data_IF_074014266916
#
_entry.id   IF_074014266916
#
_cell.length_a   1.000
_cell.length_b   1.000
_cell.length_c   1.000
_cell.angle_alpha   90.00
_cell.angle_beta   90.00
_cell.angle_gamma   90.00
#
_symmetry.space_group_name_H-M   'P 1'
#
loop_
_entity.id
_entity.type
_entity.pdbx_description
1 polymer ?
#
# COMPACT_ATOMS: atom_id res chain seq x y z
N UNK A 1 -30.23 -13.45 12.03
CA UNK A 1 -29.68 -12.19 12.51
C UNK A 1 -28.78 -11.72 11.51
N UNK A 2 -28.95 -10.77 10.38
CA UNK A 2 -27.92 -9.78 9.86
C UNK A 2 -27.38 -9.32 10.72
N UNK A 3 -26.18 -8.74 11.16
CA UNK A 3 -25.11 -8.19 11.66
C UNK A 3 -25.56 -6.98 10.79
N UNK A 4 -26.23 -5.64 10.91
CA UNK A 4 -26.22 -4.46 10.37
C UNK A 4 -24.89 -4.15 10.48
N UNK A 5 -24.26 -4.31 8.69
CA UNK A 5 -22.66 -3.83 9.29
C UNK A 5 -22.72 -2.10 8.93
N UNK A 6 -22.25 -1.31 10.05
CA UNK A 6 -22.05 0.26 9.89
C UNK A 6 -21.39 0.40 9.28
N UNK A 7 -21.63 1.77 8.08
CA UNK A 7 -20.73 1.98 7.26
C UNK A 7 -19.98 3.54 8.48
N UNK A 8 -18.69 3.80 8.40
CA UNK A 8 -17.99 4.65 8.81
C UNK A 8 -16.99 5.35 7.44
N UNK A 9 -16.43 6.37 7.78
CA UNK A 9 -15.83 7.03 6.99
C UNK A 9 -14.23 6.66 7.81
N UNK A 10 -13.19 6.64 6.78
CA UNK A 10 -12.16 6.40 6.72
C UNK A 10 -11.26 6.85 7.94
N UNK A 11 -11.48 8.07 7.82
CA UNK A 11 -11.03 9.37 8.43
C UNK A 11 -10.88 9.33 10.52
N UNK A 12 -12.66 8.47 10.66
CA UNK A 12 -12.86 7.89 11.24
C UNK A 12 -11.80 6.64 12.26
N UNK A 13 -11.41 6.08 11.19
CA UNK A 13 -10.76 4.42 11.82
C UNK A 13 -8.89 5.17 11.80
N UNK A 14 -8.73 5.94 10.83
CA UNK A 14 -6.95 6.44 10.31
C UNK A 14 -6.88 7.71 9.98
N UNK A 15 -5.64 8.13 10.65
CA UNK A 15 -5.42 9.15 10.16
C UNK A 15 -4.60 9.32 8.64
N UNK A 16 -4.91 10.53 7.40
CA UNK A 16 -4.56 10.25 6.26
C UNK A 16 -3.50 10.91 5.80
N UNK A 17 -2.47 10.73 5.72
CA UNK A 17 -1.56 12.18 5.46
C UNK A 17 -1.00 12.03 3.94
N UNK A 18 -0.30 13.20 3.12
CA UNK A 18 0.39 12.32 1.73
C UNK A 18 1.54 12.14 2.15
N UNK A 19 2.44 11.37 1.21
CA UNK A 19 3.56 11.29 1.14
C UNK A 19 4.87 12.55 1.02
N UNK A 20 5.75 12.21 0.81
CA UNK A 20 6.57 13.88 0.49
C UNK A 20 6.90 13.79 -0.95
N UNK A 21 6.63 15.11 -0.78
CA UNK A 21 7.14 15.87 -2.70
C UNK A 21 9.12 15.53 -2.56
N UNK A 22 9.21 14.61 -3.34
CA UNK A 22 10.94 14.03 -3.28
C UNK A 22 11.79 15.54 -4.05
N UNK A 23 11.18 16.40 -4.65
CA UNK A 23 12.11 16.93 -6.02
C UNK A 23 12.89 18.51 -5.01
N UNK A 24 11.85 18.28 -3.40
CA UNK A 24 12.50 19.97 -2.90
C UNK A 24 13.42 19.17 -2.23
N UNK A 25 14.01 17.66 -1.98
CA UNK A 25 14.99 17.48 -1.42
C UNK A 25 15.98 16.86 -1.94
N UNK A 26 16.30 16.60 -2.77
CA UNK A 26 16.96 16.14 -3.93
C UNK A 26 18.26 16.58 -3.93
N UNK A 27 19.33 16.49 -3.23
CA UNK A 27 20.63 17.44 -4.26
C UNK A 27 21.11 16.93 -5.37
N UNK A 28 21.71 17.35 -6.16
CA UNK A 28 22.41 17.09 -6.87
C UNK A 28 23.83 16.53 -6.30
N UNK A 29 23.94 15.28 -6.61
CA UNK A 29 25.23 14.21 -7.03
C UNK A 29 26.28 14.70 -6.08
N UNK A 30 26.24 14.34 -4.82
CA UNK A 30 27.81 14.78 -4.00
C UNK A 30 27.91 15.04 -2.92
N UNK A 31 26.77 16.01 -2.35
CA UNK A 31 26.28 16.47 -1.05
C UNK A 31 26.56 15.55 -0.05
N UNK A 32 27.01 15.74 1.18
CA UNK A 32 26.45 14.45 2.18
C UNK A 32 25.18 15.21 2.62
N UNK A 33 24.44 13.77 2.84
CA UNK A 33 23.24 13.73 3.17
C UNK A 33 23.00 12.86 3.69
N UNK A 34 21.63 12.36 4.78
CA UNK A 34 21.43 11.23 5.09
C UNK A 34 20.51 10.19 3.91
N UNK A 35 20.60 8.99 3.70
CA UNK A 35 20.44 8.40 2.97
C UNK A 35 18.73 7.57 3.05
N UNK A 36 17.61 7.88 2.77
CA UNK A 36 16.50 7.41 2.61
C UNK A 36 16.38 5.98 1.50
N UNK A 37 15.51 5.54 1.84
CA UNK A 37 14.99 4.40 0.64
C UNK A 37 13.53 5.25 0.40
N UNK A 38 12.84 4.94 -0.54
CA UNK A 38 11.23 5.43 -0.90
C UNK A 38 10.61 3.89 -1.82
N UNK A 39 9.04 4.28 -1.29
CA UNK A 39 8.74 3.01 -2.27
C UNK A 39 8.07 4.01 -3.47
N UNK A 40 8.38 3.19 -4.52
CA UNK A 40 8.15 3.31 -5.83
C UNK A 40 6.75 2.61 -6.46
N UNK A 41 5.94 3.94 -7.53
CA UNK A 41 5.15 3.17 -8.04
C UNK A 41 4.74 1.59 -8.47
N UNK A 42 5.81 1.18 -9.05
CA UNK A 42 6.35 -0.03 -9.37
C UNK A 42 6.50 -1.34 -8.40
N UNK A 43 6.94 -1.00 -6.95
CA UNK A 43 7.01 -1.83 -5.52
C UNK A 43 5.40 -1.86 -5.28
N UNK A 44 4.87 -1.12 -5.41
CA UNK A 44 3.78 -1.07 -4.81
C UNK A 44 2.60 -2.20 -5.61
N UNK A 45 2.24 -3.47 -4.98
CA UNK A 45 0.89 -4.03 -5.76
C UNK A 45 -0.44 -4.31 -4.58
N UNK A 46 -1.04 -5.04 -4.97
CA UNK A 46 -2.20 -5.08 -4.07
C UNK A 46 -2.12 -6.24 -2.73
N UNK A 47 -2.00 -5.55 -1.94
CA UNK A 47 -1.75 -5.80 -0.53
C UNK A 47 0.09 -6.34 -0.18
N UNK A 48 0.90 -5.61 -1.11
CA UNK A 48 2.24 -6.44 -1.48
C UNK A 48 3.12 -5.15 -1.84
N UNK A 49 4.37 -5.47 -1.19
CA UNK A 49 5.31 -4.14 -1.48
C UNK A 49 6.41 -5.48 -1.69
N UNK A 50 7.13 -5.03 -3.07
CA UNK A 50 8.37 -5.87 -3.51
C UNK A 50 9.23 -4.95 -3.03
N UNK A 51 10.00 -5.33 -2.22
CA UNK A 51 11.76 -4.44 -1.66
C UNK A 51 12.47 -4.78 -2.70
N UNK A 52 12.83 -5.38 -3.58
CA UNK A 52 13.86 -5.40 -4.32
C UNK A 52 13.61 -3.70 -5.60
N UNK A 53 12.13 -3.05 -5.83
CA UNK A 53 11.74 -2.22 -6.35
C UNK A 53 11.75 -0.78 -5.82
N UNK A 54 12.36 -1.04 -4.10
CA UNK A 54 12.56 0.43 -3.35
C UNK A 54 13.78 0.27 -4.26
N UNK A 55 13.47 2.19 -3.98
CA UNK A 55 15.01 2.98 -4.89
C UNK A 55 15.27 3.83 -3.30
N UNK A 56 16.72 4.37 -3.67
CA UNK A 56 17.43 5.50 -2.48
C UNK A 56 17.74 6.59 -2.75
N UNK A 57 17.84 7.64 -2.10
CA UNK A 57 17.93 9.14 -2.37
C UNK A 57 18.55 9.40 -1.35
N UNK A 58 19.80 10.57 -1.20
CA UNK A 58 20.30 11.38 -0.26
C UNK A 58 19.75 12.53 -0.28
N UNK A 59 19.28 12.94 1.08
CA UNK A 59 18.29 13.80 1.32
C UNK A 59 19.33 15.01 1.95
N UNK A 60 19.93 16.54 1.59
CA UNK A 60 20.00 17.68 2.08
C UNK A 60 19.39 17.59 4.06
N UNK A 61 18.52 17.29 4.12
CA UNK A 61 17.74 17.87 5.70
C UNK A 61 17.17 16.62 5.73
N UNK A 62 17.15 16.27 7.27
CA UNK A 62 16.54 15.26 7.98
C UNK A 62 14.81 15.32 7.30
N UNK A 63 14.23 14.27 7.23
CA UNK A 63 12.97 13.98 6.80
C UNK A 63 12.39 14.07 7.74
N UNK A 64 10.99 14.57 8.19
CA UNK A 64 10.20 14.99 9.48
C UNK A 64 9.35 13.15 9.57
N UNK A 65 9.56 13.58 10.76
CA UNK A 65 9.07 11.68 11.14
C UNK A 65 7.68 11.29 10.69
N UNK A 66 6.81 12.31 10.20
CA UNK A 66 4.98 11.85 9.76
C UNK A 66 5.68 11.52 8.23
N UNK A 67 6.55 11.64 7.39
CA UNK A 67 6.92 11.14 6.12
C UNK A 67 7.30 9.47 6.11
N UNK A 68 8.15 9.21 7.48
CA UNK A 68 8.99 8.21 7.72
C UNK A 68 7.88 7.07 7.79
N UNK A 69 7.98 6.01 7.28
CA UNK A 69 7.00 4.60 7.36
C UNK A 69 7.70 3.43 8.16
N UNK A 70 6.15 3.49 9.11
CA UNK A 70 6.28 2.34 9.85
C UNK A 70 5.62 0.74 9.75
N UNK A 71 6.29 0.16 10.23
CA UNK A 71 5.52 -1.29 10.61
C UNK A 71 4.20 -0.94 10.90
N UNK A 72 2.97 -1.15 10.72
CA UNK A 72 1.44 -1.09 10.50
C UNK A 72 1.21 0.15 9.96
N UNK A 73 1.70 0.66 9.30
CA UNK A 73 0.98 1.86 8.18
C UNK A 73 0.83 1.49 7.34
N UNK A 74 -0.25 2.11 6.49
CA UNK A 74 -0.95 1.12 5.34
C UNK A 74 -0.36 2.53 4.01
N UNK A 75 0.26 2.08 2.72
CA UNK A 75 0.47 2.91 1.99
C UNK A 75 -0.67 2.62 0.51
N UNK A 76 -1.04 3.73 0.27
CA UNK A 76 -1.78 3.96 -1.19
C UNK A 76 -1.99 4.70 -2.22
N UNK A 77 -1.47 4.04 -3.58
CA UNK A 77 -1.55 5.30 -4.43
C UNK A 77 -2.55 6.03 -4.83
N UNK A 78 -1.99 7.31 -4.88
CA UNK A 78 -3.53 8.40 -5.05
C UNK A 78 -3.93 7.92 -6.71
N UNK A 79 -3.09 7.20 -7.41
CA UNK A 79 -4.23 7.08 -9.11
C UNK A 79 -3.92 6.18 -8.98
N UNK A 80 -4.55 5.29 -10.32
CA UNK A 80 -5.15 4.13 -10.70
C UNK A 80 -3.70 3.07 -10.88
N UNK A 81 -3.94 2.32 -10.38
CA UNK A 81 -5.16 1.29 -9.80
C UNK A 81 -5.61 1.44 -8.42
N UNK A 82 -5.11 2.11 -7.71
CA UNK A 82 -5.37 3.08 -6.69
C UNK A 82 -4.92 1.38 -5.55
N UNK A 83 -3.81 0.83 -5.74
CA UNK A 83 -3.18 -0.16 -4.84
C UNK A 83 -3.11 0.60 -3.49
N UNK A 84 -3.07 -0.50 -2.46
CA UNK A 84 -2.53 -0.56 -1.14
C UNK A 84 -2.08 -1.23 -0.66
N UNK A 85 -1.51 -1.46 0.00
CA UNK A 85 -0.23 -2.43 0.70
C UNK A 85 0.01 -1.73 2.16
N UNK A 86 -0.09 -2.78 3.51
CA UNK A 86 0.60 -3.07 4.47
C UNK A 86 2.39 -2.71 4.84
N UNK A 87 2.49 -2.39 5.22
CA UNK A 87 4.11 -2.24 5.95
C UNK A 87 4.03 -3.04 6.83
N UNK A 88 4.72 -4.57 6.38
CA UNK A 88 4.42 -5.85 7.48
C UNK A 88 6.18 -5.86 8.09
N UNK A 89 6.96 -5.00 7.81
CA UNK A 89 8.40 -5.26 7.72
C UNK A 89 9.15 -4.24 8.57
N UNK A 90 10.08 -3.92 9.34
CA UNK A 90 10.93 -2.93 9.62
C UNK A 90 11.79 -2.27 8.97
N UNK A 91 11.92 -1.02 8.19
CA UNK A 91 13.13 -0.53 7.07
C UNK A 91 13.54 0.74 8.20
N UNK A 92 14.71 1.17 8.34
CA UNK A 92 15.09 2.19 8.90
C UNK A 92 14.89 3.28 7.15
N UNK A 93 14.39 4.40 7.69
CA UNK A 93 14.71 5.65 6.90
C UNK A 93 13.69 5.49 5.50
N UNK A 94 12.23 4.53 5.87
CA UNK A 94 11.80 4.42 4.40
C UNK A 94 10.66 5.64 4.30
N UNK A 95 10.78 5.43 3.04
CA UNK A 95 9.69 6.61 2.98
C UNK A 95 8.94 7.04 1.73
N UNK A 96 7.42 7.15 1.99
CA UNK A 96 6.44 7.61 1.16
C UNK A 96 6.64 9.06 -0.20
N UNK A 97 6.52 8.82 -1.40
CA UNK A 97 6.44 10.13 -2.17
C UNK A 97 5.01 10.67 -2.08
N UNK A 98 4.85 11.70 -2.66
CA UNK A 98 3.20 12.10 -2.66
C UNK A 98 2.29 12.32 -3.66
N UNK A 99 2.68 11.08 -3.99
CA UNK A 99 2.10 10.01 -5.26
C UNK A 99 1.25 8.97 -4.23
N UNK A 100 1.51 8.94 -3.12
CA UNK A 100 0.90 7.66 -2.59
C UNK A 100 0.28 8.55 -0.95
N UNK A 101 -0.57 7.99 -0.45
CA UNK A 101 -1.44 8.21 0.66
C UNK A 101 -0.47 7.64 1.93
N UNK A 102 -0.19 8.09 3.43
CA UNK A 102 0.25 7.29 4.01
C UNK A 102 -1.07 7.04 5.09
N UNK A 103 -1.42 6.09 5.36
CA UNK A 103 -2.85 5.49 6.48
C UNK A 103 -2.35 5.19 7.51
N UNK A 104 -2.61 5.66 8.64
CA UNK A 104 -2.12 5.16 10.30
C UNK A 104 -3.38 4.85 11.02
N UNK A 105 -3.61 3.66 11.45
CA UNK A 105 -4.75 3.39 12.45
C UNK A 105 -4.84 3.99 13.36
N UNK A 106 -5.69 4.58 13.48
CA UNK A 106 -6.02 5.37 15.01
C UNK A 106 -6.06 4.75 16.09
N UNK A 107 -7.66 3.70 16.54
CA UNK A 107 -7.84 3.15 17.42
C UNK A 107 -8.46 1.53 16.43
N UNK A 108 -8.49 0.76 17.84
CA UNK A 108 -9.52 -0.55 17.11
C UNK A 108 -9.75 -1.46 16.35
N UNK A 109 -8.86 -0.64 14.57
CA UNK A 109 -8.63 -1.16 13.61
C UNK A 109 -7.95 -2.23 13.40
N UNK A 110 -7.90 -3.30 12.45
CA UNK A 110 -6.94 -3.73 12.27
C UNK A 110 -6.45 -3.32 10.51
N UNK A 111 -4.80 -3.14 10.73
CA UNK A 111 -4.51 -2.89 9.67
C UNK A 111 -4.52 -4.08 8.45
N UNK A 112 -4.15 -4.85 8.32
CA UNK A 112 -4.15 -5.98 7.59
C UNK A 112 -5.28 -5.64 6.95
N UNK A 113 -6.18 -5.95 7.57
CA UNK A 113 -7.78 -5.90 7.31
C UNK A 113 -8.27 -4.85 6.20
N UNK A 114 -7.61 -3.37 7.28
CA UNK A 114 -8.10 -2.33 6.34
C UNK A 114 -7.18 -1.98 5.42
N UNK A 115 -6.21 -2.77 4.86
CA UNK A 115 -5.57 -3.13 3.36
C UNK A 115 -6.04 -3.87 2.51
N UNK A 116 -6.82 -5.14 3.08
CA UNK A 116 -7.67 -5.88 2.26
C UNK A 116 -8.68 -4.95 1.67
N UNK A 117 -9.44 -3.84 2.36
CA UNK A 117 -10.87 -3.64 2.39
C UNK A 117 -10.69 -2.44 1.50
N UNK A 118 -9.20 -1.46 1.31
CA UNK A 118 -8.80 -0.70 0.12
C UNK A 118 -8.33 -0.70 -1.03
N UNK A 119 -8.39 -1.97 -1.31
CA UNK A 119 -8.44 -3.01 -2.66
C UNK A 119 -9.24 -3.83 -2.74
N UNK A 120 -10.41 -3.86 -1.87
CA UNK A 120 -12.04 -3.74 -2.58
C UNK A 120 -12.78 -3.76 -3.65
N UNK A 121 -13.29 -4.27 -4.76
CA UNK A 121 -14.30 -4.08 -5.22
C UNK A 121 -15.08 -2.47 -5.30
N UNK A 122 -15.65 -2.45 -3.40
CA UNK A 122 -16.56 -0.99 -3.40
C UNK A 122 -15.33 0.02 -3.40
N UNK A 123 -14.59 -0.05 -2.70
CA UNK A 123 -13.87 1.03 -2.71
C UNK A 123 -12.77 1.62 -3.82
N UNK A 124 -12.48 0.42 -4.81
CA UNK A 124 -12.22 0.90 -6.18
C UNK A 124 -13.43 1.29 -6.96
N UNK A 125 -14.42 1.10 -6.66
CA UNK A 125 -15.95 1.78 -7.43
C UNK A 125 -15.97 3.18 -7.00
N UNK A 126 -15.86 3.46 -5.35
CA UNK A 126 -16.15 4.89 -5.09
C UNK A 126 -14.75 5.67 -5.61
N UNK A 127 -13.42 5.01 -5.33
CA UNK A 127 -12.41 6.01 -6.24
C UNK A 127 -12.46 6.14 -7.72
N UNK A 128 -12.85 5.33 -8.48
CA UNK A 128 -12.72 5.83 -9.76
C UNK A 128 -13.86 6.43 -10.16
N UNK A 129 -15.30 6.64 -9.64
CA UNK A 129 -16.14 7.33 -9.67
C UNK A 129 -15.24 9.31 -9.54
N UNK A 130 -14.58 9.03 -8.85
CA UNK A 130 -13.59 10.32 -8.74
C UNK A 130 -13.37 10.91 -9.56
N UNK A 131 -12.28 10.27 -10.33
CA UNK A 131 -11.62 10.69 -11.22
C UNK A 131 -12.22 9.87 -12.68
N UNK A 132 -13.49 9.68 -13.12
CA UNK A 132 -14.69 9.84 -13.81
C UNK A 132 -14.77 10.96 -14.35
N UNK A 133 -14.27 11.53 -16.04
CA UNK A 133 -14.63 12.05 -16.81
C UNK A 133 -13.72 13.92 -15.59
N UNK A 134 -12.46 13.49 -15.50
CA UNK A 134 -11.47 14.60 -14.99
C UNK A 134 -9.99 14.30 -16.10
N UNK A 135 -9.31 15.53 -16.16
CA UNK A 135 -7.92 15.00 -16.69
C UNK A 135 -7.49 14.47 -15.34
N UNK A 136 -7.48 15.20 -14.11
CA UNK A 136 -6.71 14.72 -13.51
C UNK A 136 -6.94 13.52 -12.41
N UNK A 137 -6.17 12.19 -12.91
CA UNK A 137 -6.08 10.93 -12.44
C UNK A 137 -5.79 11.23 -11.43
N UNK A 138 -5.06 11.56 -10.03
CA UNK A 138 -4.65 12.04 -8.92
C UNK A 138 -5.49 11.98 -7.58
N UNK A 139 -6.49 11.63 -6.95
CA UNK A 139 -7.18 11.67 -6.08
C UNK A 139 -6.20 12.64 -4.85
N UNK A 140 -7.37 13.44 -4.22
CA UNK A 140 -6.73 14.20 -2.60
C UNK A 140 -6.98 13.19 -1.63
N UNK A 141 -6.33 13.76 -0.24
CA UNK A 141 -6.20 12.79 0.65
C UNK A 141 -7.62 13.53 1.52
N UNK A 142 -8.47 14.45 0.75
CA UNK A 142 -9.55 14.68 1.26
C UNK A 142 -11.21 13.88 1.32
N UNK A 143 -10.64 12.99 0.13
CA UNK A 143 -11.70 11.86 -0.83
C UNK A 143 -11.32 10.85 -0.12
N UNK A 144 -10.07 10.72 0.08
CA UNK A 144 -9.88 9.54 0.70
C UNK A 144 -10.69 9.39 2.18
N UNK A 145 -10.33 10.65 2.96
CA UNK A 145 -10.93 10.93 4.14
C UNK A 145 -12.61 10.59 4.15
N UNK A 146 -13.06 10.68 3.20
CA UNK A 146 -14.72 10.50 3.15
C UNK A 146 -15.20 9.14 2.37
N UNK A 147 -14.38 8.37 2.07
CA UNK A 147 -14.52 7.27 1.96
C UNK A 147 -15.24 6.15 2.78
N UNK A 148 -15.77 5.40 2.34
CA UNK A 148 -17.07 4.60 3.49
C UNK A 148 -16.68 3.40 3.39
N UNK A 149 -16.31 2.66 4.57
CA UNK A 149 -15.78 1.30 4.38
C UNK A 149 -16.67 0.50 6.11
N UNK A 150 -16.84 -0.86 5.65
CA UNK A 150 -18.03 -1.39 6.26
C UNK A 150 -17.21 -1.62 7.48
N UNK A 151 -17.63 -1.80 9.00
CA UNK A 151 -17.14 -1.93 9.90
C UNK A 151 -17.51 -2.96 10.79
N UNK A 152 -16.60 -4.12 11.03
CA UNK A 152 -16.41 -4.81 11.62
C UNK A 152 -16.11 -5.25 13.41
N UNK A 153 -16.61 -6.24 14.19
CA UNK A 153 -15.80 -6.37 15.51
C UNK A 153 -14.39 -7.06 14.44
N UNK A 154 -13.16 -6.18 15.92
CA UNK A 154 -12.14 -6.77 15.89
C UNK A 154 -11.71 -7.89 15.48
N UNK A 155 -12.64 -8.96 16.62
CA UNK A 155 -12.55 -10.23 16.27
C UNK A 155 -12.70 -10.74 14.61
N UNK A 156 -13.68 -10.37 14.02
CA UNK A 156 -13.87 -10.53 12.85
C UNK A 156 -13.29 -9.85 12.01
N UNK A 157 -12.31 -8.94 11.99
CA UNK A 157 -11.14 -8.01 11.24
C UNK A 157 -10.66 -8.92 11.39
N UNK A 158 -9.68 -9.06 12.38
CA UNK A 158 -8.38 -10.09 12.46
C UNK A 158 -8.67 -11.98 11.82
N UNK A 159 -9.98 -12.17 11.85
CA UNK A 159 -9.87 -13.61 11.35
C UNK A 159 -9.75 -13.48 9.52
N UNK A 160 -10.58 -12.65 9.45
CA UNK A 160 -10.79 -12.06 7.53
C UNK A 160 -9.33 -11.37 7.31
N UNK A 161 -8.43 -10.87 7.93
CA UNK A 161 -7.26 -10.76 7.50
C UNK A 161 -6.71 -11.71 7.51
N UNK A 162 -6.47 -12.24 8.26
CA UNK A 162 -5.89 -14.21 8.28
C UNK A 162 -6.29 -14.73 7.19
N UNK A 163 -7.63 -14.81 7.22
CA UNK A 163 -8.54 -15.44 6.06
C UNK A 163 -7.24 -15.05 4.56
N UNK A 164 -7.71 -13.96 4.16
CA UNK A 164 -7.75 -13.14 3.12
C UNK A 164 -5.70 -13.44 2.80
N UNK A 165 -4.66 -13.07 3.77
CA UNK A 165 -3.65 -13.69 4.29
C UNK A 165 -3.50 -14.97 3.40
N UNK A 166 -4.05 -15.79 3.83
CA UNK A 166 -3.80 -17.33 3.45
C UNK A 166 -4.10 -17.83 1.74
N UNK A 167 -4.99 -16.68 1.21
CA UNK A 167 -5.40 -16.90 0.04
C UNK A 167 -4.65 -16.27 -0.77
N UNK A 168 -4.34 -15.09 -0.43
CA UNK A 168 -2.51 -14.55 -1.14
C UNK A 168 -1.68 -15.26 -1.40
N UNK A 169 -1.02 -16.05 -0.04
CA UNK A 169 -0.08 -17.18 0.13
C UNK A 169 0.19 -17.92 -0.50
N UNK A 170 -1.41 -18.47 -0.64
CA UNK A 170 -1.88 -19.93 -2.00
C UNK A 170 -1.74 -19.59 -3.20
N UNK A 171 -2.10 -18.01 -3.51
CA UNK A 171 -1.86 -17.71 -4.85
C UNK A 171 -0.51 -17.24 -5.05
N UNK A 172 0.40 -16.92 -4.12
CA UNK A 172 1.66 -16.68 -4.64
C UNK A 172 3.16 -18.27 -5.08
N UNK A 173 2.41 -18.88 -3.93
CA UNK A 173 3.01 -20.55 -4.11
C UNK A 173 2.47 -20.78 -5.46
N UNK A 174 1.41 -20.75 -5.92
CA UNK A 174 0.72 -21.77 -7.30
C UNK A 174 1.53 -20.49 -8.47
N UNK A 175 1.68 -19.37 -8.43
CA UNK A 175 2.56 -18.70 -9.26
C UNK A 175 4.36 -19.18 -9.18
N UNK A 176 4.32 -19.62 -8.28
CA UNK A 176 5.70 -20.07 -8.13
C UNK A 176 6.08 -21.07 -8.39
N UNK A 177 5.19 -22.46 -8.41
CA UNK A 177 5.22 -23.95 -8.78
C UNK A 177 4.86 -23.76 -10.49
N UNK A 178 4.20 -22.87 -11.16
CA UNK A 178 3.92 -23.13 -12.14
C UNK A 178 5.29 -22.14 -13.17
N UNK A 179 6.04 -21.07 -12.61
CA UNK A 179 7.33 -20.96 -13.06
C UNK A 179 8.58 -21.59 -12.93
N UNK A 180 8.31 -22.61 -11.64
CA UNK A 180 9.14 -23.69 -11.46
C UNK A 180 9.21 -25.08 -12.41
N UNK A 181 7.82 -25.38 -12.74
CA UNK A 181 6.87 -26.30 -14.23
C UNK A 181 7.87 -25.71 -15.01
N UNK A 182 7.67 -24.51 -15.70
CA UNK A 182 8.53 -23.73 -16.92
C UNK A 182 9.87 -23.63 -16.93
N UNK A 183 10.41 -23.73 -15.84
CA UNK A 183 11.84 -23.67 -16.16
C UNK A 183 12.57 -25.28 -15.91
N UNK A 184 11.46 -26.09 -15.44
CA UNK A 184 11.93 -27.96 -15.46
C UNK A 184 11.77 -27.64 -17.05
N UNK A 185 10.66 -27.63 -17.85
CA UNK A 185 10.00 -28.00 -18.96
C UNK A 185 11.20 -27.42 -20.10
N UNK A 186 11.93 -25.63 -20.06
CA UNK A 186 12.69 -25.64 -20.89
C UNK A 186 13.88 -26.15 -21.14
N UNK A 187 14.73 -26.69 -19.39
CA UNK A 187 15.39 -27.22 -19.36
C UNK A 187 15.71 -28.81 -19.67
N UNK A 188 14.83 -29.20 -19.54
CA UNK A 188 14.26 -30.91 -20.43
C UNK A 188 14.56 -30.52 -21.85
N UNK A 189 13.84 -29.39 -22.64
CA UNK A 189 13.56 -29.18 -23.74
C UNK A 189 15.42 -28.73 -24.38
N UNK A 190 16.13 -28.55 -23.56
CA UNK A 190 17.44 -27.65 -23.64
C UNK A 190 18.26 -28.29 -24.15
N UNK A 191 17.89 -30.09 -23.50
CA UNK A 191 18.56 -31.33 -23.14
C UNK A 191 18.47 -32.53 -24.20
N UNK A 192 17.50 -32.04 -24.90
CA UNK A 192 17.24 -33.03 -25.93
C UNK A 192 17.46 -33.08 -26.98
#
# INVERSE_FOLDING_TARGET
>A
MGNIMEEVKLEEVAEISSGLVLNRFSSDQEKEGEEYLYITLKSVEDNKINLELLECMNMERKVQERYILHKGDIIMKLAPPFSAALIDFDLPNLIAPSNFAIIRIKKDFDAEYLSFILNGKLIRRQLNRLVEGTILTIIKISYLNELKIKQRDKKEQIKYAKLLSLFLKRRELKKRILKLEEQLMNNILSNL
#
